data_IF_708623191695
#
_entry.id   IF_708623191695
#
_cell.length_a   1.000
_cell.length_b   1.000
_cell.length_c   1.000
_cell.angle_alpha   90.00
_cell.angle_beta   90.00
_cell.angle_gamma   90.00
#
_symmetry.space_group_name_H-M   'P 1'
#
loop_
_entity.id
_entity.type
_entity.pdbx_description
1 polymer ?
#
# COMPACT_ATOMS: atom_id res chain seq x y z
N UNK A 1 -7.04 -2.90 -14.11
CA UNK A 1 -5.88 -3.70 -13.52
C UNK A 1 -6.04 -4.74 -12.16
N UNK A 2 -5.55 -5.78 -12.04
CA UNK A 2 -5.58 -6.04 -10.92
C UNK A 2 -3.71 -6.71 -10.16
N UNK A 3 -3.57 -6.53 -9.27
CA UNK A 3 -2.34 -6.67 -8.72
C UNK A 3 -2.67 -7.40 -7.46
N UNK A 4 -1.88 -8.87 -7.19
CA UNK A 4 -2.23 -9.39 -6.13
C UNK A 4 -0.42 -9.25 -5.72
N UNK A 5 -0.79 -9.70 -3.87
CA UNK A 5 0.54 -9.16 -3.45
C UNK A 5 0.47 -10.91 -2.43
N UNK A 6 1.15 -11.73 -2.63
CA UNK A 6 0.93 -12.76 -1.72
C UNK A 6 1.42 -13.00 -0.30
N UNK A 7 1.44 -11.76 0.07
CA UNK A 7 2.21 -11.11 1.66
C UNK A 7 1.36 -10.61 2.44
N UNK A 8 1.84 -10.76 4.08
CA UNK A 8 0.78 -10.40 5.06
C UNK A 8 0.89 -9.13 4.88
N UNK A 9 -0.13 -8.10 5.02
CA UNK A 9 -0.08 -6.47 4.83
C UNK A 9 0.35 -6.04 5.74
N UNK A 10 1.42 -4.85 5.64
CA UNK A 10 2.41 -4.46 6.69
C UNK A 10 1.82 -2.98 6.88
N UNK A 11 1.47 -1.91 8.11
CA UNK A 11 1.20 -0.48 7.51
C UNK A 11 2.71 0.12 8.41
N UNK A 12 2.65 1.22 7.84
CA UNK A 12 3.89 2.50 8.56
C UNK A 12 4.15 2.72 10.02
N UNK A 13 2.67 2.69 9.98
CA UNK A 13 2.29 3.80 11.27
C UNK A 13 3.39 3.22 12.60
N UNK A 14 3.21 2.06 12.98
CA UNK A 14 3.87 1.94 13.94
C UNK A 14 5.65 1.48 13.82
N UNK A 15 6.04 1.98 14.44
CA UNK A 15 7.69 1.43 15.24
C UNK A 15 8.51 2.07 14.36
N UNK A 16 8.65 3.54 13.77
CA UNK A 16 9.05 4.07 12.62
C UNK A 16 10.56 4.55 13.24
N UNK A 17 11.48 4.50 12.99
CA UNK A 17 12.51 5.10 13.63
C UNK A 17 12.80 6.52 12.99
N UNK A 18 13.68 7.07 14.23
CA UNK A 18 14.07 8.51 14.29
C UNK A 18 15.22 9.16 13.93
N UNK A 19 15.73 9.33 13.41
CA UNK A 19 17.51 9.43 12.51
C UNK A 19 17.52 10.48 12.39
N UNK A 20 18.75 11.40 12.87
CA UNK A 20 19.54 11.90 12.19
C UNK A 20 19.78 12.54 11.16
N UNK A 21 19.91 13.39 10.21
CA UNK A 21 20.08 13.62 8.57
C UNK A 21 20.24 15.33 8.38
N UNK A 22 21.87 15.50 8.19
CA UNK A 22 22.27 16.76 8.38
C UNK A 22 21.76 17.69 9.77
N UNK A 23 22.33 17.33 10.72
CA UNK A 23 21.39 17.55 12.12
C UNK A 23 20.17 18.29 12.25
N UNK A 24 19.28 16.89 11.44
CA UNK A 24 17.34 17.21 11.37
C UNK A 24 17.38 15.88 11.46
N UNK A 25 16.34 15.76 12.97
CA UNK A 25 15.56 14.50 12.99
C UNK A 25 14.58 14.07 11.57
N UNK A 26 14.35 12.97 11.07
CA UNK A 26 13.94 12.16 10.15
C UNK A 26 13.08 11.09 10.95
N UNK A 27 11.74 10.88 10.60
CA UNK A 27 11.14 9.78 10.67
C UNK A 27 11.09 9.05 9.48
N UNK A 28 11.98 7.71 9.78
CA UNK A 28 11.81 6.62 8.51
C UNK A 28 10.89 5.99 9.03
N UNK A 29 9.98 4.67 7.98
CA UNK A 29 9.13 3.89 8.37
C UNK A 29 10.13 2.73 9.08
N UNK A 30 9.20 2.29 9.86
CA UNK A 30 9.69 0.89 10.49
C UNK A 30 10.34 -0.54 9.68
N UNK A 31 11.47 -1.37 10.14
CA UNK A 31 11.90 -1.80 9.54
C UNK A 31 11.14 -3.29 8.85
N UNK A 32 10.19 -3.35 9.21
CA UNK A 32 9.74 -4.29 8.78
C UNK A 32 8.18 -3.31 7.77
N UNK A 33 8.30 -2.86 8.03
CA UNK A 33 7.55 -1.94 6.48
C UNK A 33 8.38 -2.06 5.57
N UNK A 34 9.95 -1.62 5.44
CA UNK A 34 10.86 -1.35 4.39
C UNK A 34 10.65 -2.68 3.40
N UNK A 35 10.91 -3.62 4.79
CA UNK A 35 11.29 -5.28 3.95
C UNK A 35 10.06 -5.61 3.56
N UNK A 36 8.75 -4.86 3.37
CA UNK A 36 7.09 -5.81 3.17
C UNK A 36 7.37 -4.80 1.77
N UNK A 37 7.90 -3.50 1.47
CA UNK A 37 8.04 -2.81 0.45
C UNK A 37 9.24 -3.10 -0.78
N UNK A 38 9.92 -3.87 -0.08
CA UNK A 38 10.93 -4.22 -1.06
C UNK A 38 10.30 -5.74 -1.91
N UNK A 39 9.69 -6.63 -0.96
CA UNK A 39 9.15 -7.79 -1.53
C UNK A 39 7.71 -7.50 -2.23
N UNK A 40 7.50 -6.40 -2.07
CA UNK A 40 6.11 -6.09 -3.04
C UNK A 40 6.40 -5.72 -4.23
N UNK A 41 7.40 -5.10 -4.00
CA UNK A 41 7.76 -4.82 -5.72
C UNK A 41 8.08 -5.97 -6.75
N UNK A 42 8.46 -7.27 -6.35
CA UNK A 42 8.51 -7.92 -7.24
C UNK A 42 7.10 -8.68 -7.81
N UNK A 43 5.85 -8.16 -7.00
CA UNK A 43 4.49 -8.57 -7.30
C UNK A 43 3.76 -7.37 -8.31
N UNK A 44 4.86 -6.30 -8.69
CA UNK A 44 3.69 -5.32 -8.92
C UNK A 44 4.47 -5.04 -10.31
N UNK A 45 3.72 -4.61 -11.42
CA UNK A 45 3.80 -4.58 -13.10
C UNK A 45 4.94 -3.14 -12.95
N UNK A 46 5.63 -3.00 -14.15
CA UNK A 46 5.94 -1.58 -14.32
C UNK A 46 5.06 -1.53 -15.69
N UNK A 47 4.72 -0.27 -15.49
CA UNK A 47 4.28 0.68 -16.29
C UNK A 47 5.13 1.45 -17.26
N UNK A 48 4.89 1.71 -18.49
CA UNK A 48 5.28 2.60 -19.24
C UNK A 48 5.28 4.27 -18.45
N UNK A 49 3.86 4.53 -18.34
CA UNK A 49 3.52 5.28 -17.77
C UNK A 49 2.52 5.66 -16.76
N UNK A 50 3.15 6.12 -15.28
CA UNK A 50 1.89 5.93 -14.30
C UNK A 50 0.50 6.43 -14.26
N UNK A 51 -0.61 6.21 -13.87
CA UNK A 51 -1.83 5.97 -14.11
C UNK A 51 -2.14 7.92 -13.55
N UNK A 52 -2.45 8.54 -14.58
CA UNK A 52 -2.85 10.01 -14.38
C UNK A 52 -4.26 10.60 -14.92
N UNK A 53 -5.33 9.76 -14.12
CA UNK A 53 -6.67 9.74 -14.96
C UNK A 53 -7.24 9.14 -13.63
N UNK A 54 -8.70 9.90 -13.03
CA UNK A 54 -9.48 9.88 -11.90
C UNK A 54 -9.52 7.97 -11.58
N UNK A 55 -9.66 7.57 -11.01
CA UNK A 55 -9.59 5.66 -11.00
C UNK A 55 -10.64 5.41 -9.65
N UNK A 56 -11.14 4.23 -9.57
CA UNK A 56 -11.38 3.78 -8.37
C UNK A 56 -10.45 2.78 -7.81
N UNK A 57 -9.83 2.97 -6.59
CA UNK A 57 -8.59 1.81 -6.26
C UNK A 57 -9.70 0.95 -4.96
N UNK A 58 -10.11 -0.06 -5.27
CA UNK A 58 -10.34 -1.43 -3.99
C UNK A 58 -9.24 -2.49 -3.92
N UNK A 59 -9.45 -2.59 -2.78
CA UNK A 59 -8.29 -3.18 -2.51
C UNK A 59 -8.46 -3.66 -1.23
N UNK A 60 -8.12 -5.54 -1.26
CA UNK A 60 -9.06 -6.90 -0.44
C UNK A 60 -7.85 -6.90 0.20
N UNK A 61 -7.73 -6.70 1.59
CA UNK A 61 -6.75 -7.04 2.57
C UNK A 61 -6.80 -8.41 3.44
N UNK A 62 -6.16 -9.60 3.24
CA UNK A 62 -6.29 -10.46 3.75
C UNK A 62 -5.03 -10.88 4.87
N UNK A 63 -5.83 -10.34 6.65
CA UNK A 63 -4.70 -10.42 6.99
C UNK A 63 -4.47 -11.78 7.93
N UNK A 64 -3.24 -11.71 8.61
CA UNK A 64 -2.95 -12.92 8.90
C UNK A 64 -2.77 -13.16 10.44
N UNK A 65 -3.88 -12.31 11.20
CA UNK A 65 -3.90 -12.03 12.50
C UNK A 65 -4.79 -11.32 12.82
N UNK A 66 -5.51 -11.59 14.11
CA UNK A 66 -6.76 -10.44 14.07
C UNK A 66 -6.59 -8.98 15.52
N UNK A 67 -5.02 -9.16 15.01
CA UNK A 67 -5.02 -7.81 15.56
C UNK A 67 -5.54 -6.57 14.92
N UNK A 68 -5.93 -5.56 15.57
CA UNK A 68 -6.12 -4.13 15.35
C UNK A 68 -5.48 -3.70 14.75
N UNK A 69 -5.98 -3.45 13.20
CA UNK A 69 -5.41 -2.57 12.55
C UNK A 69 -6.27 -1.44 11.37
N UNK A 70 -5.76 -0.12 11.29
CA UNK A 70 -7.37 0.88 10.96
C UNK A 70 -6.97 0.45 9.56
N UNK A 71 -7.76 0.60 8.30
CA UNK A 71 -8.47 0.33 7.08
C UNK A 71 -7.42 1.38 6.20
N UNK A 72 -7.85 3.00 6.76
CA UNK A 72 -7.18 3.81 6.72
C UNK A 72 -5.80 4.32 6.13
N UNK A 73 -4.98 3.14 7.15
CA UNK A 73 -3.23 2.84 7.39
C UNK A 73 -3.04 1.72 6.51
N UNK A 74 -3.57 1.04 6.25
CA UNK A 74 -3.61 -0.22 4.96
C UNK A 74 -3.24 0.59 3.91
N UNK A 75 -5.03 1.53 3.46
CA UNK A 75 -4.63 2.05 2.55
C UNK A 75 -4.08 3.24 2.04
N UNK A 76 -3.34 4.45 2.87
CA UNK A 76 -1.76 5.15 3.20
C UNK A 76 -0.63 4.20 2.25
N UNK A 77 -0.77 2.67 3.36
CA UNK A 77 0.62 2.08 2.70
C UNK A 77 0.74 1.83 1.71
N UNK A 78 -0.34 1.30 0.81
CA UNK A 78 -0.45 1.05 -0.43
C UNK A 78 -0.60 2.01 -1.64
N UNK A 79 -1.11 3.33 -1.40
CA UNK A 79 -1.52 4.34 -2.37
C UNK A 79 0.32 4.87 -2.49
N UNK A 80 1.16 4.89 -1.03
CA UNK A 80 2.52 5.32 -1.18
C UNK A 80 3.21 3.97 -1.78
N UNK A 81 3.30 2.64 -2.30
CA UNK A 81 3.66 1.91 -2.74
C UNK A 81 3.60 2.16 -4.05
N UNK A 82 2.13 2.08 -4.46
CA UNK A 82 1.76 2.42 -6.05
C UNK A 82 2.15 3.10 -6.56
N UNK A 83 2.47 4.76 -5.83
CA UNK A 83 3.19 6.03 -6.51
C UNK A 83 4.40 5.63 -6.27
N UNK A 84 5.51 4.90 -5.23
CA UNK A 84 6.72 5.06 -5.02
C UNK A 84 6.95 4.02 -6.66
N UNK A 85 5.91 2.58 -6.69
CA UNK A 85 6.68 2.03 -7.86
C UNK A 85 5.73 2.18 -9.21
N UNK A 86 5.30 3.19 -9.35
CA UNK A 86 5.06 4.21 -11.04
C UNK A 86 4.04 3.46 -11.64
N UNK A 87 3.17 3.00 -10.40
CA UNK A 87 1.55 2.36 -10.78
C UNK A 87 0.64 3.84 -10.55
N UNK A 88 0.78 4.77 -10.16
CA UNK A 88 0.08 6.00 -9.89
C UNK A 88 1.25 7.21 -9.76
N UNK A 89 0.51 8.41 -10.43
CA UNK A 89 1.04 9.32 -10.73
C UNK A 89 1.49 9.99 -9.40
N UNK A 90 0.37 10.12 -8.19
CA UNK A 90 0.07 10.59 -7.12
C UNK A 90 -1.32 9.80 -6.41
N UNK A 91 -1.10 10.21 -5.41
CA UNK A 91 -2.43 9.23 -4.46
C UNK A 91 -3.17 10.39 -4.53
N UNK A 92 -3.41 11.68 -4.68
CA UNK A 92 -4.45 12.82 -4.68
C UNK A 92 -6.01 12.51 -5.28
N UNK A 93 -7.00 13.10 -4.89
CA UNK A 93 -8.38 12.64 -4.74
C UNK A 93 -8.68 13.00 -6.89
N UNK A 94 -7.88 13.46 -7.64
CA UNK A 94 -7.54 13.69 -9.10
C UNK A 94 -7.69 12.61 -9.74
N UNK A 95 -6.66 11.37 -8.89
CA UNK A 95 -6.32 9.77 -9.21
C UNK A 95 -6.99 8.80 -8.34
N UNK A 96 -7.13 8.89 -7.05
CA UNK A 96 -7.62 7.96 -6.38
C UNK A 96 -8.89 8.92 -5.68
N UNK A 97 -10.18 8.57 -6.88
CA UNK A 97 -11.42 9.64 -6.34
C UNK A 97 -12.13 9.12 -5.71
N UNK A 98 -11.96 7.55 -5.39
CA UNK A 98 -12.88 6.52 -4.76
C UNK A 98 -12.06 5.40 -4.08
N UNK A 99 -12.88 4.55 -3.00
CA UNK A 99 -11.81 3.45 -3.10
C UNK A 99 -12.99 2.29 -2.57
N UNK A 100 -13.83 2.49 -3.56
CA UNK A 100 -14.75 1.52 -3.23
C UNK A 100 -14.83 -0.13 -3.47
N UNK A 101 -15.51 -0.38 -2.68
CA UNK A 101 -15.18 -2.12 -2.26
C UNK A 101 -14.12 -2.40 -1.71
N UNK A 102 -13.29 -1.39 -1.14
CA UNK A 102 -11.83 -1.65 -0.11
C UNK A 102 -12.56 -2.47 1.14
N UNK A 103 -12.11 -3.62 1.76
CA UNK A 103 -12.45 -4.21 2.76
C UNK A 103 -11.30 -5.17 3.35
N UNK A 104 -11.03 -5.23 4.57
CA UNK A 104 -10.03 -6.13 5.02
C UNK A 104 -10.65 -7.58 6.13
N UNK A 105 -9.72 -8.55 5.63
CA UNK A 105 -10.53 -9.63 6.24
C UNK A 105 -9.59 -10.69 7.04
N UNK A 106 -9.87 -11.46 8.11
CA UNK A 106 -8.68 -12.17 8.50
C UNK A 106 -9.21 -14.00 7.33
N UNK A 107 -7.42 -13.96 7.27
CA UNK A 107 -7.21 -14.83 6.86
C UNK A 107 -5.57 -15.89 6.84
N UNK A 108 -5.88 -16.48 7.94
CA UNK A 108 -4.60 -16.84 8.24
C UNK A 108 -3.38 -17.73 7.29
N UNK A 109 -4.41 -18.92 6.46
CA UNK A 109 -3.71 -19.39 5.84
C UNK A 109 -3.32 -18.58 4.01
N UNK A 110 -3.79 -17.79 4.17
CA UNK A 110 -3.58 -16.86 2.82
C UNK A 110 -3.57 -15.61 3.12
N UNK A 111 -2.73 -15.18 3.75
CA UNK A 111 -2.95 -14.15 3.62
C UNK A 111 -2.50 -12.86 2.72
N UNK A 112 -2.89 -12.21 2.49
CA UNK A 112 -2.38 -11.08 1.01
C UNK A 112 -2.97 -9.81 0.91
N UNK A 113 -2.88 -9.34 -0.03
CA UNK A 113 -3.14 -7.84 -0.69
C UNK A 113 -3.59 -8.52 -2.07
N UNK A 114 -5.01 -7.80 -2.36
CA UNK A 114 -5.89 -8.12 -3.60
C UNK A 114 -5.90 -6.28 -4.33
N UNK A 115 -4.99 -5.96 -4.95
CA UNK A 115 -5.43 -4.70 -5.26
C UNK A 115 -5.85 -4.32 -6.94
N UNK A 116 -7.42 -3.73 -6.53
CA UNK A 116 -8.13 -3.59 -8.14
C UNK A 116 -8.39 -2.30 -8.65
N UNK A 117 -7.82 -1.59 -9.84
CA UNK A 117 -7.69 -0.41 -10.39
C UNK A 117 -8.71 -0.35 -11.51
N UNK A 118 -9.73 0.42 -11.47
CA UNK A 118 -10.55 0.63 -12.97
C UNK A 118 -10.68 2.22 -13.05
N UNK A 119 -10.21 2.44 -13.96
CA UNK A 119 -11.21 3.97 -14.52
C UNK A 119 -12.49 4.71 -14.28
N UNK A 120 -12.96 5.40 -14.34
CA UNK A 120 -13.97 6.11 -13.59
C UNK A 120 -14.12 6.66 -15.09
#
# INVERSE_FOLDING_TARGET
MEIVIPINPVTKKNHGQIIMCKGHPIMLPSKPYQEYEKKCKQYIPKLENPINEPINLEVHYYMETRRKCDITNLLQATCDMLVKYGILEDDNYTIVSSVNGTKVEYDKKNPRCEIYIQKK
#
